data_IF_960653142484
#
_entry.id   IF_960653142484
#
_cell.length_a   1.000
_cell.length_b   1.000
_cell.length_c   1.000
_cell.angle_alpha   90.00
_cell.angle_beta   90.00
_cell.angle_gamma   90.00
#
_symmetry.space_group_name_H-M   'P 1'
#
loop_
_entity.id
_entity.type
_entity.pdbx_description
1 polymer ?
#
# COMPACT_ATOMS: atom_id res chain seq x y z
N UNK A 1 6.38 -0.32 14.29
CA UNK A 1 5.54 -0.91 12.75
C UNK A 1 4.09 -0.44 13.19
N UNK A 2 3.72 0.23 11.41
CA UNK A 2 2.19 0.85 11.66
C UNK A 2 1.63 -0.35 11.26
N UNK A 3 1.04 -0.88 12.36
CA UNK A 3 -0.14 -2.25 12.02
C UNK A 3 -1.61 -1.84 12.44
N UNK A 4 -2.45 -1.65 12.11
CA UNK A 4 -3.99 -1.70 12.37
C UNK A 4 -4.36 -3.21 12.28
N UNK A 5 -5.62 -3.55 13.36
CA UNK A 5 -6.64 -4.27 13.27
C UNK A 5 -8.12 -4.04 12.96
N UNK A 6 -8.04 -2.17 12.58
CA UNK A 6 -9.24 -1.85 11.99
C UNK A 6 -8.86 -2.06 10.42
N UNK A 7 -9.68 -2.72 9.72
CA UNK A 7 -9.79 -2.73 8.28
C UNK A 7 -9.48 -1.52 7.80
N UNK A 8 -8.20 -1.25 7.05
CA UNK A 8 -8.24 -0.10 6.32
C UNK A 8 -8.35 -0.81 4.77
N UNK A 9 -8.36 0.39 3.61
CA UNK A 9 -8.45 0.09 2.56
C UNK A 9 -6.96 -0.93 2.36
N UNK A 10 -6.18 -0.96 2.85
CA UNK A 10 -4.69 -1.65 2.56
C UNK A 10 -4.37 -3.11 3.15
N UNK A 11 -5.40 -3.82 2.47
CA UNK A 11 -4.77 -5.36 2.66
C UNK A 11 -3.09 -5.77 2.60
N UNK A 12 -2.92 -6.56 3.51
CA UNK A 12 -1.67 -7.18 4.04
C UNK A 12 -1.58 -8.35 4.07
N UNK A 13 -1.58 -9.33 3.32
CA UNK A 13 -1.30 -10.61 3.79
C UNK A 13 0.32 -11.58 3.74
N UNK A 14 0.42 -11.72 4.62
CA UNK A 14 2.15 -12.88 4.73
C UNK A 14 1.55 -14.11 5.31
N UNK A 15 2.34 -14.72 5.15
CA UNK A 15 1.98 -15.72 5.23
C UNK A 15 0.95 -16.88 5.85
N UNK A 16 -0.25 -16.60 4.85
CA UNK A 16 -1.63 -17.37 4.70
C UNK A 16 -2.29 -16.04 6.10
N UNK A 17 -1.73 -15.18 6.62
CA UNK A 17 -2.43 -14.28 7.43
C UNK A 17 -2.57 -12.68 7.50
N UNK A 18 -3.93 -12.74 7.18
CA UNK A 18 -4.68 -11.12 6.76
C UNK A 18 -4.31 -10.24 7.93
N UNK A 19 -3.61 -8.98 7.17
CA UNK A 19 -3.33 -8.00 8.09
C UNK A 19 -3.53 -6.68 7.39
N UNK A 20 -3.88 -5.25 8.11
CA UNK A 20 -3.77 -4.38 7.63
C UNK A 20 -2.73 -3.09 8.01
N UNK A 21 -2.48 -1.98 6.48
CA UNK A 21 -1.71 -0.88 7.03
C UNK A 21 -2.30 0.16 7.14
N UNK A 22 -1.49 1.18 7.64
CA UNK A 22 -2.28 2.60 7.47
C UNK A 22 -1.64 3.37 5.93
N UNK A 23 -1.55 2.75 5.25
CA UNK A 23 -1.16 3.89 3.79
C UNK A 23 -0.54 2.64 2.47
N UNK A 24 -0.23 3.15 1.53
CA UNK A 24 -0.17 2.31 0.48
C UNK A 24 1.42 2.18 0.36
N UNK A 25 2.11 3.39 1.27
CA UNK A 25 3.74 3.14 1.19
C UNK A 25 4.06 1.51 2.06
N UNK A 26 3.18 1.61 3.52
CA UNK A 26 3.41 0.59 4.51
C UNK A 26 4.16 -0.60 3.75
N UNK A 27 2.38 -1.12 2.64
CA UNK A 27 2.34 -2.02 2.08
C UNK A 27 3.59 -2.60 0.94
N UNK A 28 4.76 -1.66 0.62
CA UNK A 28 5.82 -1.73 -0.44
C UNK A 28 6.59 -1.57 0.27
N UNK A 29 6.97 -1.21 1.79
CA UNK A 29 8.04 -0.66 2.69
C UNK A 29 8.47 -2.26 3.63
N UNK A 30 7.16 -2.21 4.15
CA UNK A 30 7.33 -3.39 5.30
C UNK A 30 8.00 -4.88 4.68
N UNK A 31 7.44 -5.75 3.41
CA UNK A 31 8.31 -6.86 3.08
C UNK A 31 9.42 -6.99 2.87
N UNK A 32 10.48 -6.00 2.88
CA UNK A 32 11.50 -5.65 2.86
C UNK A 32 12.75 -5.76 4.34
N UNK A 33 11.41 -5.17 4.88
CA UNK A 33 11.99 -5.27 6.62
C UNK A 33 11.30 -6.78 7.02
N UNK A 34 10.14 -7.22 7.14
CA UNK A 34 10.29 -8.83 7.27
C UNK A 34 11.36 -9.63 6.51
N UNK A 35 11.57 -9.53 5.50
CA UNK A 35 12.07 -10.53 4.31
C UNK A 35 11.04 -11.28 4.28
N UNK A 36 9.54 -10.83 3.96
CA UNK A 36 8.64 -12.45 3.73
C UNK A 36 7.94 -11.41 2.82
N UNK A 37 7.42 -12.25 1.31
CA UNK A 37 6.73 -11.45 0.30
C UNK A 37 5.01 -11.01 1.15
N UNK A 38 4.63 -10.32 0.31
CA UNK A 38 2.92 -9.70 0.76
C UNK A 38 2.09 -9.95 -0.32
N UNK A 39 1.15 -10.28 -0.35
CA UNK A 39 0.13 -10.16 -1.03
C UNK A 39 -0.71 -8.81 -0.68
N UNK A 40 -0.97 -8.25 -1.45
CA UNK A 40 -1.35 -6.76 -1.11
C UNK A 40 -2.51 -6.27 -1.98
N UNK A 41 -3.64 -6.32 -1.77
CA UNK A 41 -5.36 -5.36 -2.06
C UNK A 41 -5.00 -4.33 -1.71
N UNK A 42 -5.37 -3.47 -2.39
CA UNK A 42 -5.66 -1.87 -2.12
C UNK A 42 -6.83 -1.47 -3.24
N UNK A 43 -7.24 0.20 -2.62
CA UNK A 43 -8.35 0.69 -4.33
C UNK A 43 -7.84 1.96 -4.53
N UNK A 44 -7.84 1.94 -5.71
CA UNK A 44 -7.02 3.69 -6.42
C UNK A 44 -8.52 4.78 -5.04
N UNK A 45 -7.57 5.49 -4.86
CA UNK A 45 -8.59 6.54 -4.44
C UNK A 45 -9.07 7.92 -5.28
N UNK A 46 -9.23 8.05 -6.48
CA UNK A 46 -9.84 8.29 -7.27
C UNK A 46 -11.37 7.79 -8.14
N UNK A 47 -10.89 6.78 -8.61
CA UNK A 47 -11.94 5.65 -8.81
C UNK A 47 -12.54 4.74 -8.25
N UNK A 48 -11.63 4.01 -7.08
CA UNK A 48 -12.32 2.58 -6.39
C UNK A 48 -11.46 1.85 -6.80
N UNK A 49 -11.45 1.49 -7.86
CA UNK A 49 -10.57 0.04 -8.74
C UNK A 49 -10.04 -0.42 -7.84
N UNK A 50 -10.24 -1.58 -7.81
CA UNK A 50 -8.85 -2.62 -6.85
C UNK A 50 -7.50 -2.59 -7.69
N UNK A 51 -6.63 -2.34 -6.38
CA UNK A 51 -5.05 -2.50 -7.00
C UNK A 51 -4.81 -3.48 -6.51
N UNK A 52 -3.86 -4.41 -6.92
CA UNK A 52 -3.32 -5.96 -6.50
C UNK A 52 -1.47 -6.46 -7.17
N UNK A 53 -1.32 -6.59 -6.33
CA UNK A 53 0.26 -6.70 -6.36
C UNK A 53 1.14 -7.47 -5.51
N UNK A 54 2.02 -8.50 -5.82
CA UNK A 54 3.01 -9.23 -4.76
C UNK A 54 4.13 -8.39 -4.34
N UNK A 55 4.63 -7.96 -3.49
CA UNK A 55 5.46 -7.02 -2.59
C UNK A 55 6.40 -8.44 -2.14
N UNK A 56 7.42 -8.44 -2.80
CA UNK A 56 8.61 -9.55 -1.96
C UNK A 56 9.94 -8.77 -1.58
N UNK A 57 10.35 -8.92 -0.78
CA UNK A 57 12.05 -8.51 -0.25
C UNK A 57 12.68 -7.44 -1.36
N UNK A 58 12.62 -7.82 -2.54
CA UNK A 58 13.45 -7.41 -3.32
C UNK A 58 12.73 -6.71 -4.73
N UNK A 59 11.73 -6.78 -4.88
CA UNK A 59 10.60 -6.51 -5.93
C UNK A 59 9.26 -6.25 -5.71
N UNK A 60 8.35 -5.75 -6.55
CA UNK A 60 6.86 -5.50 -6.71
C UNK A 60 6.92 -6.68 -7.54
N UNK A 61 6.12 -7.85 -7.99
CA UNK A 61 5.29 -8.78 -9.18
C UNK A 61 3.99 -8.04 -9.29
N UNK A 62 3.44 -8.68 -10.39
CA UNK A 62 2.14 -8.89 -10.22
C UNK A 62 1.04 -7.74 -10.35
N UNK A 63 1.59 -6.71 -10.72
CA UNK A 63 0.98 -5.11 -10.52
C UNK A 63 -0.11 -4.89 -11.46
N UNK A 64 -1.28 -5.26 -10.76
CA UNK A 64 -2.99 -4.87 -11.54
C UNK A 64 -3.60 -3.98 -10.98
N UNK A 65 -4.19 -3.13 -11.46
CA UNK A 65 -3.79 -2.62 -12.81
C UNK A 65 -2.19 -2.29 -13.01
N UNK A 66 -1.95 -2.66 -14.45
CA UNK A 66 -0.98 -2.02 -14.97
C UNK A 66 -0.69 -0.93 -14.87
N UNK A 67 0.99 0.01 -14.24
CA UNK A 67 0.70 1.31 -14.22
C UNK A 67 0.56 1.57 -12.80
N UNK A 68 -0.18 1.13 -12.09
CA UNK A 68 -0.76 1.79 -10.78
C UNK A 68 0.83 2.44 -10.06
N UNK A 69 0.33 4.13 -9.46
CA UNK A 69 1.09 4.72 -9.00
C UNK A 69 0.90 5.03 -7.46
N UNK A 70 2.03 5.77 -7.00
CA UNK A 70 1.19 5.54 -5.06
C UNK A 70 1.90 7.25 -5.54
N UNK A 71 1.02 8.04 -4.66
CA UNK A 71 1.53 9.25 -3.92
C UNK A 71 2.29 9.26 -2.82
N UNK A 72 3.43 10.20 -2.97
CA UNK A 72 4.32 10.78 -1.73
C UNK A 72 4.50 11.38 -1.29
N UNK A 73 4.28 12.42 0.03
CA UNK A 73 4.58 13.54 0.26
C UNK A 73 5.91 13.65 1.34
N UNK A 74 6.70 14.84 1.37
CA UNK A 74 7.46 14.56 2.13
C UNK A 74 7.05 14.75 3.77
N UNK A 75 7.12 14.15 4.84
CA UNK A 75 6.37 14.25 5.84
C UNK A 75 6.90 15.91 6.54
N UNK A 76 5.88 16.35 7.38
CA UNK A 76 6.80 17.42 7.79
C UNK A 76 7.32 16.97 9.43
N UNK A 77 7.98 17.35 9.99
CA UNK A 77 8.45 17.19 11.58
C UNK A 77 7.48 17.12 12.26
N UNK A 78 6.55 16.04 12.68
CA UNK A 78 5.50 16.28 13.19
C UNK A 78 5.42 14.59 14.16
N UNK A 79 5.34 14.50 14.95
CA UNK A 79 4.95 13.28 15.85
C UNK A 79 3.63 12.18 15.10
N UNK A 80 2.64 13.14 15.42
CA UNK A 80 1.66 12.30 14.31
C UNK A 80 2.14 12.00 12.88
N UNK A 81 2.52 11.24 12.16
CA UNK A 81 3.28 10.55 11.17
C UNK A 81 1.48 9.98 10.17
N UNK A 82 1.08 9.52 10.83
CA UNK A 82 -0.29 9.13 10.64
C UNK A 82 -1.19 9.85 9.70
N UNK A 83 -1.35 11.03 10.61
CA UNK A 83 -2.05 12.17 9.68
C UNK A 83 -1.31 13.04 8.88
N UNK A 84 -0.06 13.15 9.40
CA UNK A 84 0.47 14.15 8.14
C UNK A 84 0.95 13.14 7.03
N UNK A 85 0.85 12.27 7.20
CA UNK A 85 1.77 11.23 6.12
C UNK A 85 0.68 10.19 5.29
N UNK A 86 0.35 9.51 6.22
CA UNK A 86 -0.54 7.99 5.84
C UNK A 86 -1.56 8.48 5.52
N UNK A 87 -2.22 10.10 5.85
CA UNK A 87 -3.84 10.17 5.14
C UNK A 87 -3.37 10.83 4.29
N UNK A 88 -1.94 10.80 3.18
CA UNK A 88 -1.91 11.60 2.41
C UNK A 88 -0.98 10.73 0.73
N UNK A 89 -1.11 9.62 1.28
CA UNK A 89 -0.16 8.35 0.70
C UNK A 89 -1.06 7.29 0.20
N UNK A 90 -1.78 6.93 -1.02
CA UNK A 90 -2.46 6.27 -1.70
C UNK A 90 -2.27 5.40 -3.04
N UNK A 91 -2.74 4.39 -3.52
CA UNK A 91 -2.38 3.91 -4.22
C UNK A 91 -3.43 4.86 -5.64
N UNK A 92 -3.09 5.17 -7.13
CA UNK A 92 -3.76 5.26 -7.97
C UNK A 92 -3.75 4.30 -9.27
N UNK A 93 -5.15 4.42 -9.96
CA UNK A 93 -4.37 3.73 -11.45
C UNK A 93 -5.16 4.80 -12.77
N UNK A 94 -3.78 4.33 -13.17
CA UNK A 94 -4.01 5.18 -14.71
C UNK A 94 -5.42 4.61 -15.35
N UNK A 95 -6.40 6.07 -15.45
CA UNK A 95 -7.32 5.35 -16.59
C UNK A 95 -6.70 5.12 -17.93
N UNK A 96 -6.82 3.86 -18.29
CA UNK A 96 -6.50 3.74 -19.80
C UNK A 96 -7.40 3.75 -20.71
N UNK A 97 -7.95 4.79 -20.78
CA UNK A 97 -9.23 4.77 -21.61
C UNK A 97 -8.48 3.99 -23.28
N UNK A 98 -9.43 3.27 -23.42
CA UNK A 98 -9.44 2.27 -24.30
C UNK A 98 -10.33 2.81 -25.51
#
# INVERSE_FOLDING_TARGET
MAQSLRGTPHTFEVDGRRLYTWCAFDTLFFPALIGRTAQVVSRCAVTGVPVSLAVTPAAIRDLEPAGATVSLIVPQDTPDIHHAFCCHVHFFCLCRDR
#
